data_IF_138132593559
#
_entry.id   IF_138132593559
#
_cell.length_a   1.000
_cell.length_b   1.000
_cell.length_c   1.000
_cell.angle_alpha   90.00
_cell.angle_beta   90.00
_cell.angle_gamma   90.00
#
_symmetry.space_group_name_H-M   'P 1'
#
loop_
_entity.id
_entity.type
_entity.pdbx_description
1 polymer ?
#
# COMPACT_ATOMS: atom_id res chain seq x y z
N UNK A 1 -4.23 -38.03 39.74
CA UNK A 1 -4.08 -38.17 38.32
C UNK A 1 -4.92 -36.86 37.85
N UNK A 2 -4.33 -35.73 37.06
CA UNK A 2 -4.59 -34.86 36.60
C UNK A 2 -5.81 -35.45 35.79
N UNK A 3 -7.11 -34.84 35.66
CA UNK A 3 -8.27 -34.88 34.32
C UNK A 3 -7.76 -33.57 32.99
N UNK A 4 -7.97 -33.63 32.02
CA UNK A 4 -7.66 -32.48 31.44
C UNK A 4 -9.45 -32.51 30.79
N UNK A 5 -9.85 -31.13 31.37
CA UNK A 5 -11.13 -31.09 31.42
C UNK A 5 -11.29 -30.50 29.88
N UNK A 6 -12.21 -31.20 28.73
CA UNK A 6 -12.39 -30.08 27.43
C UNK A 6 -14.05 -30.33 27.46
N UNK A 7 -14.68 -29.22 27.61
CA UNK A 7 -15.76 -29.06 27.42
C UNK A 7 -16.13 -28.82 25.65
N UNK A 8 -16.85 -29.65 25.29
CA UNK A 8 -16.92 -29.54 23.20
C UNK A 8 -18.44 -29.12 23.37
N UNK A 9 -18.52 -27.59 22.81
CA UNK A 9 -19.38 -27.09 22.44
C UNK A 9 -19.03 -25.31 22.20
N UNK A 10 -18.62 -24.78 20.91
CA UNK A 10 -18.30 -23.94 20.73
C UNK A 10 -19.89 -22.58 21.07
N UNK A 11 -20.30 -22.58 22.58
CA UNK A 11 -20.85 -21.24 22.75
C UNK A 11 -20.66 -20.48 24.03
N UNK A 12 -20.73 -19.56 23.49
CA UNK A 12 -19.86 -17.90 24.31
C UNK A 12 -20.51 -18.46 25.69
N UNK A 13 -19.61 -18.12 27.05
CA UNK A 13 -19.63 -18.68 27.78
C UNK A 13 -20.43 -17.00 28.55
N UNK A 14 -21.47 -17.13 29.16
CA UNK A 14 -22.09 -16.36 30.07
C UNK A 14 -21.96 -16.18 31.61
N UNK A 15 -21.74 -14.91 31.72
CA UNK A 15 -21.57 -14.39 33.26
C UNK A 15 -22.15 -15.52 34.25
N UNK A 16 -21.99 -16.49 35.13
CA UNK A 16 -22.94 -17.42 36.03
C UNK A 16 -22.49 -18.61 35.19
N UNK A 17 -22.16 -19.33 34.38
CA UNK A 17 -21.82 -20.07 33.73
C UNK A 17 -21.41 -21.39 34.70
N UNK A 18 -21.63 -22.23 34.68
CA UNK A 18 -21.34 -23.22 35.81
C UNK A 18 -20.39 -24.64 35.14
N UNK A 19 -19.68 -25.08 35.50
CA UNK A 19 -19.28 -26.38 35.48
C UNK A 19 -18.85 -27.15 36.37
N UNK A 20 -19.52 -28.58 36.57
CA UNK A 20 -19.92 -29.55 37.58
C UNK A 20 -17.69 -30.37 37.74
N UNK A 21 -17.48 -30.00 39.02
CA UNK A 21 -16.02 -30.88 38.93
C UNK A 21 -16.31 -32.01 39.28
N UNK A 22 -15.32 -32.76 39.08
CA UNK A 22 -15.23 -34.18 39.42
C UNK A 22 -14.54 -33.73 41.03
N UNK A 23 -16.00 -34.27 41.84
CA UNK A 23 -15.51 -34.63 43.54
C UNK A 23 -13.84 -35.06 44.18
N UNK A 24 -13.92 -34.48 45.12
CA UNK A 24 -12.56 -35.19 45.47
C UNK A 24 -13.50 -36.78 46.09
N UNK A 25 -12.24 -37.57 46.72
CA UNK A 25 -12.52 -38.78 47.46
C UNK A 25 -12.38 -39.19 48.82
N UNK A 26 -12.70 -38.84 49.46
CA UNK A 26 -12.63 -39.73 51.16
C UNK A 26 -12.95 -41.27 51.96
N UNK A 27 -12.28 -41.96 51.81
CA UNK A 27 -12.45 -43.37 52.37
C UNK A 27 -13.49 -42.98 53.69
N UNK A 28 -13.17 -41.66 54.43
CA UNK A 28 -14.10 -41.95 56.24
C UNK A 28 -15.40 -41.53 55.88
N UNK A 29 -16.01 -41.40 56.73
CA UNK A 29 -17.53 -41.03 56.52
C UNK A 29 -17.92 -40.11 57.83
N UNK A 30 -18.74 -39.55 57.65
CA UNK A 30 -19.15 -38.88 58.46
C UNK A 30 -18.56 -37.31 58.50
N UNK A 31 -18.49 -36.87 60.14
CA UNK A 31 -17.22 -36.19 60.24
C UNK A 31 -16.05 -36.07 59.60
N UNK A 32 -15.35 -36.58 59.53
CA UNK A 32 -14.29 -37.43 59.10
C UNK A 32 -14.32 -37.30 57.27
N UNK A 33 -15.12 -37.05 56.56
CA UNK A 33 -15.04 -36.90 54.89
C UNK A 33 -14.85 -35.47 54.96
N UNK A 34 -14.46 -35.55 53.49
CA UNK A 34 -14.65 -34.32 53.01
C UNK A 34 -15.75 -33.34 53.43
N UNK A 35 -15.27 -32.09 54.10
CA UNK A 35 -16.05 -30.87 54.67
C UNK A 35 -15.92 -29.42 54.05
N UNK A 36 -15.32 -29.25 53.08
CA UNK A 36 -14.92 -28.18 51.77
C UNK A 36 -13.81 -28.08 50.82
N UNK A 37 -13.82 -27.20 50.50
CA UNK A 37 -13.60 -27.16 48.87
C UNK A 37 -12.87 -25.35 48.99
N UNK A 38 -11.67 -25.33 48.44
CA UNK A 38 -11.19 -24.14 48.18
C UNK A 38 -10.61 -24.16 47.10
N UNK A 39 -10.66 -22.73 46.36
CA UNK A 39 -9.73 -22.07 44.94
C UNK A 39 -9.06 -21.42 45.31
N UNK A 40 -7.46 -21.87 44.55
CA UNK A 40 -7.22 -20.40 44.15
C UNK A 40 -7.58 -19.39 43.55
N UNK A 41 -7.11 -18.28 44.08
CA UNK A 41 -7.29 -16.75 43.82
C UNK A 41 -7.50 -16.40 42.40
N UNK A 42 -8.82 -16.00 41.79
CA UNK A 42 -8.67 -15.68 40.72
C UNK A 42 -9.61 -14.57 40.28
N UNK A 43 -9.76 -13.61 39.46
CA UNK A 43 -10.82 -12.43 38.91
C UNK A 43 -11.61 -13.41 38.05
N UNK A 44 -11.47 -14.35 37.56
CA UNK A 44 -12.48 -14.64 36.66
C UNK A 44 -13.18 -15.99 36.91
N UNK A 45 -12.63 -17.00 37.78
CA UNK A 45 -13.05 -18.02 38.06
C UNK A 45 -13.44 -17.93 39.56
N UNK A 46 -14.65 -19.08 40.58
CA UNK A 46 -15.07 -19.05 41.51
C UNK A 46 -15.73 -20.56 41.55
N UNK A 47 -15.97 -20.93 42.88
CA UNK A 47 -16.64 -22.21 43.34
C UNK A 47 -17.88 -21.90 44.04
N UNK A 48 -18.66 -22.80 43.43
CA UNK A 48 -20.12 -22.86 44.75
C UNK A 48 -19.68 -24.56 44.86
N UNK A 49 -20.03 -24.89 46.41
CA UNK A 49 -20.46 -25.82 47.03
C UNK A 49 -22.10 -26.09 47.16
N UNK A 50 -22.62 -26.96 46.69
CA UNK A 50 -23.07 -27.81 47.27
C UNK A 50 -23.51 -29.10 48.04
N UNK A 51 -23.97 -29.12 49.24
CA UNK A 51 -24.45 -29.80 50.01
C UNK A 51 -25.64 -31.03 49.16
N UNK A 52 -25.21 -32.52 49.23
CA UNK A 52 -26.55 -33.45 49.13
C UNK A 52 -27.12 -33.27 50.19
N UNK A 53 -28.22 -34.66 50.11
CA UNK A 53 -29.02 -34.98 51.13
C UNK A 53 -28.51 -36.02 51.74
N UNK A 54 -27.28 -36.45 51.88
CA UNK A 54 -26.38 -37.42 52.79
C UNK A 54 -25.14 -36.79 53.01
N UNK A 55 -25.14 -35.39 53.17
CA UNK A 55 -24.06 -34.67 53.34
C UNK A 55 -22.95 -34.21 52.63
N UNK A 56 -22.77 -34.84 51.21
CA UNK A 56 -21.51 -35.05 50.33
C UNK A 56 -21.93 -33.50 49.62
N UNK A 57 -20.54 -33.15 49.62
CA UNK A 57 -19.52 -31.89 49.18
C UNK A 57 -19.52 -32.21 47.15
N UNK A 58 -20.46 -31.60 46.63
CA UNK A 58 -20.07 -30.99 45.09
C UNK A 58 -19.99 -29.60 44.68
N UNK A 59 -18.94 -29.29 43.74
CA UNK A 59 -18.15 -28.48 43.43
C UNK A 59 -18.37 -28.13 41.82
N UNK A 60 -19.01 -27.14 41.72
CA UNK A 60 -19.52 -26.46 40.22
C UNK A 60 -18.20 -25.24 40.55
N UNK A 61 -17.70 -25.13 39.34
CA UNK A 61 -16.66 -24.01 38.84
C UNK A 61 -17.55 -22.96 38.15
N UNK A 62 -17.60 -21.78 38.91
CA UNK A 62 -18.58 -20.79 38.13
C UNK A 62 -17.22 -19.54 37.64
N UNK A 63 -17.78 -19.61 36.40
CA UNK A 63 -17.43 -18.44 35.45
C UNK A 63 -17.93 -16.50 36.14
N UNK A 64 -17.12 -16.05 36.68
CA UNK A 64 -17.30 -14.76 37.21
C UNK A 64 -16.94 -13.58 36.66
N UNK A 65 -16.03 -14.07 35.96
CA UNK A 65 -15.58 -12.94 35.00
C UNK A 65 -15.85 -12.80 33.82
N UNK A 66 -15.26 -12.00 32.53
CA UNK A 66 -15.45 -12.00 31.01
C UNK A 66 -13.86 -12.80 30.92
N UNK A 67 -13.74 -13.86 29.54
CA UNK A 67 -12.74 -14.07 29.69
C UNK A 67 -12.23 -13.20 27.81
N UNK A 68 -11.08 -13.38 28.08
CA UNK A 68 -10.45 -12.39 26.71
C UNK A 68 -9.04 -13.74 26.30
N UNK A 69 -9.21 -14.27 24.81
CA UNK A 69 -8.30 -15.28 25.06
C UNK A 69 -7.27 -14.46 24.29
N UNK A 70 -7.18 -13.08 24.05
CA UNK A 70 -5.97 -12.26 23.36
C UNK A 70 -5.07 -11.86 24.66
N UNK A 71 -5.98 -11.64 25.72
CA UNK A 71 -5.38 -11.49 27.37
C UNK A 71 -4.47 -12.85 27.69
N UNK A 72 -5.69 -13.88 27.52
CA UNK A 72 -4.74 -14.96 28.37
C UNK A 72 -6.02 -16.06 28.09
N UNK A 73 -5.07 -16.96 26.86
CA UNK A 73 -5.76 -17.94 26.87
C UNK A 73 -5.74 -18.80 27.40
N UNK A 74 -4.94 -19.26 28.67
CA UNK A 74 -4.98 -20.12 29.40
C UNK A 74 -5.15 -19.61 31.09
N UNK A 75 -5.97 -20.44 31.53
CA UNK A 75 -5.96 -20.56 33.22
C UNK A 75 -5.88 -21.89 34.25
N UNK A 76 -4.59 -21.58 34.95
CA UNK A 76 -3.99 -22.83 36.00
C UNK A 76 -4.93 -22.59 37.35
N UNK A 77 -5.55 -23.02 37.78
CA UNK A 77 -6.48 -22.85 38.47
C UNK A 77 -5.77 -24.06 39.92
N UNK A 78 -5.85 -24.11 41.05
CA UNK A 78 -5.72 -25.37 42.15
C UNK A 78 -6.98 -25.38 43.14
N UNK A 79 -7.39 -26.61 43.22
CA UNK A 79 -8.49 -26.66 43.98
C UNK A 79 -8.23 -27.95 45.19
N UNK A 80 -8.45 -27.07 46.42
CA UNK A 80 -8.28 -28.39 47.16
C UNK A 80 -9.14 -28.21 48.29
N UNK A 81 -9.37 -29.93 48.35
CA UNK A 81 -10.30 -30.41 49.06
C UNK A 81 -9.85 -30.42 50.37
N UNK A 82 -10.65 -30.33 51.82
CA UNK A 82 -10.50 -30.73 53.01
C UNK A 82 -10.91 -31.81 54.24
N UNK A 83 -10.61 -32.71 54.74
CA UNK A 83 -11.43 -32.99 55.34
C UNK A 83 -11.55 -32.63 56.63
N UNK A 84 -12.85 -32.88 57.56
CA UNK A 84 -13.16 -32.35 58.85
C UNK A 84 -12.64 -33.27 59.69
N UNK A 85 -11.55 -34.14 59.98
CA UNK A 85 -10.90 -34.84 60.53
C UNK A 85 -9.87 -33.94 61.44
N UNK A 86 -9.08 -33.98 62.87
CA UNK A 86 -8.89 -33.82 63.59
C UNK A 86 -7.62 -34.51 64.28
N UNK A 87 -6.32 -34.26 63.73
CA UNK A 87 -5.99 -33.02 62.85
C UNK A 87 -6.40 -33.31 60.94
N UNK A 88 -6.91 -32.02 60.63
CA UNK A 88 -7.23 -31.99 59.15
C UNK A 88 -6.31 -32.51 58.00
N UNK A 89 -6.80 -33.08 57.20
CA UNK A 89 -5.95 -33.45 56.31
C UNK A 89 -6.66 -32.73 54.45
N UNK A 90 -5.44 -32.51 53.60
CA UNK A 90 -6.35 -31.65 52.48
C UNK A 90 -5.54 -32.65 50.97
N UNK A 91 -6.48 -32.27 50.04
CA UNK A 91 -5.84 -32.94 48.63
C UNK A 91 -6.11 -31.61 47.62
N UNK A 92 -4.69 -31.93 46.88
CA UNK A 92 -5.05 -30.78 45.63
C UNK A 92 -5.20 -31.30 44.45
N UNK A 93 -6.18 -30.31 43.58
CA UNK A 93 -5.90 -30.86 42.33
C UNK A 93 -5.59 -29.44 41.15
N UNK A 94 -5.14 -29.72 40.18
CA UNK A 94 -4.78 -28.89 39.19
C UNK A 94 -5.94 -28.69 37.91
N UNK A 95 -6.69 -27.71 37.68
CA UNK A 95 -7.73 -27.34 36.71
C UNK A 95 -7.05 -26.30 35.78
N UNK A 96 -7.04 -26.97 34.49
CA UNK A 96 -6.09 -26.23 33.11
C UNK A 96 -7.66 -25.80 32.44
N UNK A 97 -7.79 -24.88 32.03
CA UNK A 97 -8.79 -23.89 31.47
C UNK A 97 -8.27 -23.48 30.21
N UNK A 98 -8.51 -23.76 29.02
CA UNK A 98 -8.01 -23.53 27.86
C UNK A 98 -9.33 -22.53 27.07
N UNK A 99 -9.32 -21.37 27.05
CA UNK A 99 -9.97 -20.12 26.18
C UNK A 99 -9.57 -20.41 24.93
N UNK A 100 -11.06 -21.17 24.52
CA UNK A 100 -11.27 -21.30 22.97
C UNK A 100 -11.12 -19.98 22.27
N UNK A 101 -10.98 -19.94 21.05
CA UNK A 101 -10.84 -18.58 19.77
C UNK A 101 -12.21 -18.19 19.81
N UNK A 102 -12.75 -17.12 19.19
CA UNK A 102 -13.87 -16.47 18.61
C UNK A 102 -13.42 -15.61 17.61
N UNK A 103 -13.93 -15.44 16.39
CA UNK A 103 -13.39 -14.19 15.69
C UNK A 103 -14.32 -13.60 15.75
N UNK A 104 -13.46 -12.17 17.14
CA UNK A 104 -13.86 -10.62 17.58
C UNK A 104 -12.67 -9.76 17.69
N UNK A 105 -11.76 -10.07 16.78
CA UNK A 105 -10.77 -9.11 16.25
C UNK A 105 -10.87 -9.08 14.62
N UNK A 106 -10.91 -8.10 13.68
CA UNK A 106 -10.99 -7.93 13.11
C UNK A 106 -9.55 -7.06 11.90
N UNK A 107 -9.30 -7.47 10.91
CA UNK A 107 -7.61 -7.69 10.56
C UNK A 107 -7.20 -6.22 10.33
N UNK A 108 -6.29 -5.56 11.16
CA UNK A 108 -5.73 -4.21 11.34
C UNK A 108 -4.11 -3.99 10.70
N UNK A 109 -4.71 -2.79 9.77
CA UNK A 109 -2.92 -2.57 8.59
C UNK A 109 -2.47 -1.71 9.74
N UNK A 110 -0.80 -1.56 9.63
CA UNK A 110 -0.33 -0.64 10.50
C UNK A 110 -0.93 1.15 10.17
N UNK A 111 -0.79 0.93 9.44
CA UNK A 111 -1.97 2.40 8.36
C UNK A 111 -2.57 2.75 7.86
N UNK A 112 -3.82 3.70 7.89
CA UNK A 112 -4.58 3.88 7.20
C UNK A 112 -4.46 4.58 5.63
N UNK A 113 -3.70 5.23 5.43
CA UNK A 113 -3.34 5.98 4.42
C UNK A 113 -1.74 5.43 3.85
N UNK A 114 -1.26 4.55 3.08
CA UNK A 114 0.34 4.31 2.75
C UNK A 114 0.29 5.49 1.44
N UNK A 115 1.59 5.73 1.39
CA UNK A 115 2.12 6.77 0.25
C UNK A 115 3.23 6.00 0.05
N UNK A 116 3.65 6.16 -1.61
CA UNK A 116 4.82 5.35 -1.74
C UNK A 116 5.01 5.70 -3.66
N UNK A 117 6.16 6.01 -3.81
CA UNK A 117 6.84 6.78 -5.36
C UNK A 117 7.34 5.16 -6.29
N UNK A 118 6.94 5.41 -7.42
CA UNK A 118 7.35 4.55 -8.92
C UNK A 118 7.66 5.06 -9.67
N UNK A 119 8.66 4.85 -10.22
CA UNK A 119 9.11 5.20 -11.73
C UNK A 119 8.12 5.10 -12.63
N UNK A 120 7.79 5.85 -13.23
CA UNK A 120 7.46 5.20 -14.79
C UNK A 120 8.45 4.50 -15.64
N UNK A 121 7.88 3.77 -16.46
CA UNK A 121 8.76 2.68 -17.24
C UNK A 121 8.99 1.78 -16.00
N UNK A 122 8.77 1.06 -14.82
CA UNK A 122 9.01 0.34 -14.15
C UNK A 122 8.27 -1.05 -14.82
N UNK A 123 9.75 -1.95 -15.06
CA UNK A 123 9.25 -3.59 -15.57
C UNK A 123 8.31 -3.77 -14.60
N UNK A 124 7.33 -4.43 -15.50
CA UNK A 124 6.69 -5.94 -14.67
C UNK A 124 6.82 -6.78 -13.81
N UNK A 125 6.48 -7.01 -13.06
CA UNK A 125 6.76 -7.91 -12.20
C UNK A 125 7.90 -6.67 -10.43
N UNK A 126 7.61 -5.26 -10.77
CA UNK A 126 8.55 -4.37 -9.79
C UNK A 126 7.83 -4.57 -8.56
N UNK A 127 8.33 -4.76 -7.18
CA UNK A 127 7.52 -4.40 -5.93
C UNK A 127 7.05 -2.97 -5.69
N UNK A 128 6.24 -2.65 -5.88
CA UNK A 128 5.94 -0.79 -5.32
C UNK A 128 5.95 -1.32 -3.90
N UNK A 129 5.22 -1.93 -2.98
CA UNK A 129 4.95 -2.01 -1.44
C UNK A 129 4.54 -3.51 -0.98
N UNK A 130 4.81 -3.47 0.07
CA UNK A 130 3.72 -4.98 1.27
C UNK A 130 3.16 -3.98 1.87
N UNK A 131 2.11 -4.70 2.18
CA UNK A 131 0.90 -4.44 2.83
C UNK A 131 1.27 -5.61 4.12
N UNK A 132 0.90 -5.33 5.28
CA UNK A 132 0.57 -5.62 6.54
C UNK A 132 -0.69 -5.36 7.44
N UNK A 133 -0.75 -6.55 7.40
CA UNK A 133 -2.06 -6.29 8.20
C UNK A 133 -1.44 -7.46 9.04
N UNK A 134 -2.72 -7.07 10.90
CA UNK A 134 -2.36 -7.71 11.95
C UNK A 134 -3.48 -8.39 12.58
N UNK A 135 -4.08 -9.57 12.42
CA UNK A 135 -5.08 -10.17 13.31
C UNK A 135 -4.64 -10.71 14.42
N UNK A 136 -5.41 -10.65 16.03
CA UNK A 136 -4.77 -10.98 16.75
C UNK A 136 -5.93 -12.49 17.16
N UNK A 137 -7.04 -12.84 16.70
CA UNK A 137 -7.53 -14.07 16.70
C UNK A 137 -6.73 -15.50 16.28
N UNK A 138 -6.83 -16.36 16.60
CA UNK A 138 -6.08 -17.78 16.11
C UNK A 138 -6.69 -18.80 14.86
N UNK A 139 -5.60 -18.84 14.43
CA UNK A 139 -6.13 -20.02 13.29
C UNK A 139 -6.46 -19.43 11.80
N UNK A 140 -7.68 -20.12 11.55
CA UNK A 140 -8.41 -19.26 10.36
C UNK A 140 -9.15 -18.05 10.63
N UNK A 141 -9.12 -17.91 12.51
CA UNK A 141 -9.62 -16.27 12.22
C UNK A 141 -9.16 -15.26 12.07
N UNK A 142 -7.60 -15.35 11.92
CA UNK A 142 -6.23 -14.47 11.76
C UNK A 142 -5.56 -14.66 10.61
N UNK A 143 -6.46 -15.90 9.44
CA UNK A 143 -5.48 -15.89 8.40
C UNK A 143 -6.09 -15.07 7.60
N UNK A 144 -5.12 -14.11 6.69
CA UNK A 144 -5.41 -12.81 5.83
C UNK A 144 -5.68 -13.30 4.58
N UNK A 145 -6.43 -12.15 4.06
CA UNK A 145 -6.66 -12.71 2.31
C UNK A 145 -6.93 -11.12 2.41
N UNK A 146 -5.82 -10.52 1.44
CA UNK A 146 -5.73 -9.42 0.84
C UNK A 146 -6.50 -9.27 -0.88
N UNK A 147 -7.10 -8.20 -0.80
CA UNK A 147 -7.98 -7.95 -2.12
C UNK A 147 -8.27 -6.56 -2.35
N UNK A 148 -8.42 -6.13 -4.05
CA UNK A 148 -8.68 -4.33 -4.36
C UNK A 148 -10.44 -4.79 -3.66
N UNK A 149 -10.83 -3.36 -3.25
CA UNK A 149 -12.15 -3.07 -2.86
C UNK A 149 -13.02 -2.85 -4.56
N UNK A 150 -14.31 -2.58 -3.91
CA UNK A 150 -14.94 -1.85 -5.32
C UNK A 150 -14.76 -0.54 -5.38
N UNK A 151 -13.65 0.47 -4.96
CA UNK A 151 -13.71 1.28 -4.65
C UNK A 151 -12.02 1.55 -5.94
N UNK A 152 -11.30 0.38 -5.76
CA UNK A 152 -9.85 0.69 -6.79
C UNK A 152 -10.73 0.48 -8.17
N UNK A 153 -10.83 1.77 -9.27
CA UNK A 153 -10.71 1.50 -10.34
C UNK A 153 -9.94 0.42 -10.99
N UNK A 154 -10.71 -0.23 -12.40
CA UNK A 154 -10.82 -1.45 -13.23
C UNK A 154 -8.82 -1.06 -13.92
N UNK A 155 -8.82 0.23 -14.35
CA UNK A 155 -7.50 0.58 -15.24
C UNK A 155 -6.08 0.16 -14.16
N UNK A 156 -6.54 1.03 -12.84
CA UNK A 156 -5.69 0.69 -11.40
C UNK A 156 -5.39 -0.98 -11.28
N UNK A 157 -6.21 -1.75 -11.48
CA UNK A 157 -6.23 -2.93 -11.37
C UNK A 157 -5.27 -4.29 -12.63
N UNK A 158 -5.60 -2.92 -13.43
CA UNK A 158 -4.97 -3.61 -15.09
C UNK A 158 -3.19 -2.77 -14.75
N UNK A 159 -2.76 -2.06 -14.18
CA UNK A 159 -1.47 -1.64 -13.83
C UNK A 159 -0.53 -1.97 -12.70
N UNK A 160 -1.50 -2.69 -11.72
CA UNK A 160 -1.35 -3.27 -10.66
C UNK A 160 -1.87 -4.26 -9.87
N UNK A 161 -0.97 -5.76 -9.58
CA UNK A 161 -1.63 -6.58 -9.09
C UNK A 161 -0.98 -6.48 -7.52
N UNK A 162 -1.88 -7.24 -7.08
CA UNK A 162 -1.95 -7.85 -5.56
C UNK A 162 -2.10 -8.99 -5.20
N UNK A 163 -1.14 -9.19 -4.55
CA UNK A 163 -1.12 -10.82 -3.83
C UNK A 163 -1.66 -10.90 -3.27
N UNK A 164 -2.56 -12.36 -2.99
CA UNK A 164 -3.71 -12.00 -1.85
C UNK A 164 -2.97 -12.80 -0.16
N UNK A 165 -2.02 -13.48 -0.69
CA UNK A 165 -1.73 -14.07 0.67
C UNK A 165 -0.15 -12.99 1.48
N UNK A 166 0.69 -12.84 0.83
CA UNK A 166 1.67 -11.62 1.12
C UNK A 166 1.28 -10.22 1.29
N UNK A 167 -0.12 -9.49 0.74
CA UNK A 167 0.09 -8.08 0.75
C UNK A 167 1.21 -7.67 -0.10
N UNK A 168 1.66 -8.14 -0.92
CA UNK A 168 2.34 -7.47 -2.03
C UNK A 168 2.23 -6.96 -3.01
N UNK A 169 2.15 -5.73 -3.30
CA UNK A 169 1.70 -4.92 -4.48
C UNK A 169 2.96 -5.14 -5.94
N UNK A 170 2.19 -4.94 -7.25
CA UNK A 170 3.49 -5.14 -8.31
C UNK A 170 2.75 -4.32 -9.45
N UNK A 171 3.92 -4.04 -9.99
CA UNK A 171 3.75 -3.45 -11.27
C UNK A 171 3.18 -4.37 -11.89
N UNK A 172 1.98 -4.84 -13.06
CA UNK A 172 1.73 -5.68 -14.03
C UNK A 172 1.63 -4.77 -15.42
N UNK A 173 1.33 -3.10 -15.23
CA UNK A 173 1.23 -2.60 -16.75
C UNK A 173 1.99 -1.49 -16.80
N UNK A 174 2.39 -1.12 -18.41
CA UNK A 174 2.50 0.01 -18.30
C UNK A 174 2.56 0.80 -17.40
N UNK A 175 3.50 1.39 -17.25
CA UNK A 175 2.76 2.76 -16.28
C UNK A 175 3.89 4.13 -16.70
N UNK A 176 2.86 5.31 -17.64
CA UNK A 176 3.03 6.52 -17.93
C UNK A 176 3.12 7.58 -17.56
N UNK A 177 3.86 8.38 -16.63
CA UNK A 177 3.91 9.78 -15.89
C UNK A 177 2.84 10.94 -16.78
N UNK A 178 3.22 10.77 -17.84
CA UNK A 178 2.81 11.63 -19.05
C UNK A 178 0.68 11.62 -18.87
N UNK A 179 0.85 10.38 -18.50
CA UNK A 179 -0.87 9.87 -18.55
C UNK A 179 -1.24 9.99 -17.40
N UNK A 180 -1.04 9.70 -16.24
CA UNK A 180 -1.46 9.49 -15.05
C UNK A 180 -0.19 9.69 -14.21
N UNK A 181 0.02 10.51 -12.99
CA UNK A 181 0.91 11.06 -12.44
C UNK A 181 0.79 9.93 -10.73
N UNK A 182 -0.32 9.93 -10.39
CA UNK A 182 -1.08 9.39 -9.00
C UNK A 182 -1.83 7.97 -9.21
N UNK A 183 -1.72 7.01 -8.52
CA UNK A 183 -3.08 5.75 -8.93
C UNK A 183 -3.22 5.82 -7.41
N UNK A 184 -4.64 5.64 -6.71
CA UNK A 184 -5.40 5.05 -5.64
C UNK A 184 -5.59 3.45 -5.61
N UNK A 185 -5.16 3.09 -4.35
CA UNK A 185 -5.74 1.85 -4.64
C UNK A 185 -6.63 1.97 -3.38
N UNK A 186 -8.00 1.12 -2.92
CA UNK A 186 -8.62 0.60 -1.80
C UNK A 186 -7.96 -0.41 -1.53
N UNK A 187 -7.27 -0.98 -0.70
CA UNK A 187 -7.27 -2.41 0.06
C UNK A 187 -8.33 -3.04 1.25
N UNK A 188 -8.69 -4.33 0.98
CA UNK A 188 -9.06 -4.77 2.21
C UNK A 188 -8.36 -6.25 2.57
N UNK A 189 -8.33 -6.42 3.99
CA UNK A 189 -8.08 -7.43 4.28
C UNK A 189 -8.58 -8.13 4.96
N UNK A 190 -8.88 -9.25 5.03
CA UNK A 190 -10.36 -10.34 5.17
C UNK A 190 -9.64 -11.48 5.83
N UNK A 191 -9.86 -11.73 7.25
CA UNK A 191 -10.01 -13.31 7.96
C UNK A 191 -10.89 -14.12 7.22
N UNK A 192 -10.57 -15.71 7.73
CA UNK A 192 -11.10 -16.73 7.32
C UNK A 192 -11.95 -17.36 8.38
N UNK A 193 -12.69 -16.68 9.31
CA UNK A 193 -13.18 -17.25 10.21
C UNK A 193 -14.83 -17.00 9.77
N UNK A 194 -15.40 -17.97 11.07
CA UNK A 194 -17.22 -18.82 9.92
C UNK A 194 -17.81 -17.27 10.19
N UNK A 195 -17.45 -16.03 10.91
CA UNK A 195 -18.16 -14.94 10.09
C UNK A 195 -17.08 -13.93 9.78
N UNK A 196 -16.57 -13.52 8.74
CA UNK A 196 -14.96 -13.14 8.59
C UNK A 196 -15.43 -11.80 9.04
N UNK A 197 -14.03 -11.16 9.23
CA UNK A 197 -13.85 -9.58 9.76
C UNK A 197 -12.79 -8.90 8.61
N UNK A 198 -13.04 -7.84 8.61
CA UNK A 198 -12.08 -6.97 7.71
C UNK A 198 -11.94 -5.68 7.85
N UNK A 199 -10.61 -5.57 7.36
CA UNK A 199 -9.97 -4.03 7.70
C UNK A 199 -9.79 -3.99 6.60
N UNK A 200 -9.33 -2.24 6.30
CA UNK A 200 -9.16 -1.84 5.25
C UNK A 200 -8.32 -0.45 5.21
N UNK A 201 -7.14 -0.18 4.17
CA UNK A 201 -6.19 0.86 3.70
C UNK A 201 -6.67 1.64 2.56
N UNK A 202 -5.70 2.61 2.40
CA UNK A 202 -5.81 3.90 0.80
C UNK A 202 -4.22 3.42 0.95
N UNK A 203 -4.13 3.13 -0.51
CA UNK A 203 -2.45 2.94 -1.18
C UNK A 203 -2.40 4.38 -2.09
N UNK A 204 -1.78 5.40 -2.07
CA UNK A 204 -1.39 6.40 -2.79
C UNK A 204 -0.33 6.13 -3.76
N UNK A 205 -0.04 5.64 -4.92
CA UNK A 205 1.23 5.40 -5.73
C UNK A 205 1.34 6.75 -6.43
N UNK A 206 2.25 7.01 -5.97
CA UNK A 206 3.06 8.37 -6.62
C UNK A 206 3.82 8.53 -7.61
N UNK A 207 3.58 8.48 -9.33
CA UNK A 207 4.95 8.06 -10.68
C UNK A 207 5.74 9.48 -10.59
N UNK A 208 6.88 8.78 -10.82
CA UNK A 208 8.18 9.50 -11.14
C UNK A 208 8.10 9.43 -12.15
N UNK A 209 8.24 10.53 -12.57
CA UNK A 209 9.11 11.31 -14.09
C UNK A 209 10.37 11.00 -14.64
N UNK A 210 10.43 10.56 -15.75
CA UNK A 210 11.84 10.23 -16.62
C UNK A 210 11.94 10.33 -17.39
N UNK A 211 12.95 11.53 -18.10
CA UNK A 211 13.49 12.23 -19.49
C UNK A 211 12.96 11.23 -19.92
N UNK A 212 11.88 10.79 -20.98
CA UNK A 212 11.35 9.68 -21.97
C UNK A 212 10.98 10.14 -23.35
N UNK A 213 10.50 11.16 -22.95
CA UNK A 213 10.35 12.18 -24.41
C UNK A 213 11.23 13.28 -24.70
N UNK A 214 10.88 13.19 -26.02
CA UNK A 214 12.07 13.82 -26.69
C UNK A 214 11.23 15.57 -27.08
N UNK A 215 11.81 16.36 -27.53
CA UNK A 215 11.38 17.98 -27.62
C UNK A 215 10.75 17.75 -29.12
N UNK A 216 9.46 18.02 -29.31
CA UNK A 216 8.82 18.25 -30.24
C UNK A 216 8.72 19.62 -30.62
N UNK A 217 9.23 19.89 -32.04
CA UNK A 217 9.13 21.45 -32.62
C UNK A 217 8.25 21.44 -33.51
N UNK A 218 6.98 22.45 -33.26
CA UNK A 218 6.08 22.84 -34.43
C UNK A 218 6.62 23.71 -34.95
N UNK A 219 6.08 24.59 -36.11
CA UNK A 219 6.12 25.47 -36.75
C UNK A 219 4.77 26.20 -36.75
N UNK A 220 4.59 27.08 -36.42
CA UNK A 220 2.72 27.84 -35.65
C UNK A 220 3.13 28.67 -37.31
N UNK A 221 3.95 29.36 -37.39
CA UNK A 221 3.64 30.35 -38.87
C UNK A 221 5.03 30.44 -39.43
N UNK A 222 5.40 30.36 -40.90
CA UNK A 222 6.50 30.71 -41.97
C UNK A 222 5.84 31.35 -42.80
N UNK A 223 7.35 32.62 -42.97
CA UNK A 223 7.30 33.48 -44.54
C UNK A 223 7.18 31.85 -45.61
N UNK A 224 6.50 31.84 -46.69
CA UNK A 224 6.57 31.11 -47.61
C UNK A 224 7.68 31.71 -48.83
N UNK A 225 7.49 32.51 -49.06
CA UNK A 225 8.18 33.27 -49.63
C UNK A 225 8.63 34.69 -49.27
N UNK A 226 10.16 34.73 -49.95
CA UNK A 226 10.65 36.15 -49.01
C UNK A 226 11.21 36.30 -50.57
N UNK A 227 11.50 38.15 -50.69
CA UNK A 227 12.38 38.53 -51.89
C UNK A 227 13.68 38.49 -51.21
N UNK A 228 14.40 38.75 -51.98
CA UNK A 228 16.35 39.00 -51.00
C UNK A 228 16.06 40.12 -50.66
N UNK A 229 15.44 41.19 -51.01
CA UNK A 229 15.73 42.78 -50.60
C UNK A 229 14.66 42.87 -49.07
N UNK A 230 14.55 41.65 -48.52
CA UNK A 230 13.33 42.02 -47.22
C UNK A 230 13.96 42.52 -46.30
N UNK A 231 13.73 43.42 -45.81
CA UNK A 231 14.38 43.97 -44.42
C UNK A 231 14.80 43.49 -43.38
N UNK A 232 15.70 43.24 -42.73
CA UNK A 232 16.70 43.03 -41.84
C UNK A 232 15.90 43.35 -40.65
N UNK A 233 15.47 42.04 -39.71
CA UNK A 233 14.80 42.48 -38.98
C UNK A 233 13.08 41.75 -39.13
N UNK A 234 13.00 41.54 -40.44
CA UNK A 234 11.71 40.46 -40.32
C UNK A 234 11.71 39.45 -39.90
N UNK A 235 9.99 39.38 -39.27
CA UNK A 235 9.74 37.72 -38.98
C UNK A 235 10.01 36.96 -39.95
N UNK A 236 10.40 35.66 -40.03
CA UNK A 236 10.78 34.69 -41.10
C UNK A 236 9.27 33.51 -40.60
N UNK A 237 9.77 33.31 -39.10
CA UNK A 237 9.11 32.19 -38.39
C UNK A 237 8.21 32.34 -37.32
N UNK A 238 8.03 31.59 -37.04
CA UNK A 238 7.52 31.11 -35.32
C UNK A 238 7.35 29.94 -35.23
N UNK A 239 8.46 29.05 -34.39
CA UNK A 239 8.67 27.98 -33.78
C UNK A 239 7.79 27.71 -32.71
N UNK A 240 7.60 26.84 -32.35
CA UNK A 240 6.92 26.59 -31.05
C UNK A 240 7.68 25.08 -30.55
N UNK A 241 8.51 24.80 -29.22
CA UNK A 241 9.06 23.66 -29.13
C UNK A 241 8.10 23.16 -27.70
N UNK A 242 8.08 21.90 -27.79
CA UNK A 242 7.72 21.18 -26.16
C UNK A 242 8.01 20.07 -26.26
N UNK A 243 8.40 19.97 -24.70
CA UNK A 243 8.68 18.33 -24.41
C UNK A 243 7.15 18.38 -23.27
N UNK A 244 7.41 16.73 -23.17
CA UNK A 244 5.69 16.15 -22.17
C UNK A 244 6.40 15.69 -21.52
N UNK A 245 7.76 16.03 -20.77
CA UNK A 245 8.14 15.85 -19.55
C UNK A 245 7.74 16.94 -18.68
N UNK A 246 7.88 16.76 -17.60
CA UNK A 246 7.57 17.91 -16.78
C UNK A 246 9.36 17.97 -16.04
N UNK A 247 9.44 19.16 -15.53
CA UNK A 247 10.24 19.81 -14.37
C UNK A 247 11.39 20.44 -15.35
N UNK A 248 12.42 19.52 -15.11
CA UNK A 248 13.77 19.94 -15.68
C UNK A 248 13.77 18.81 -17.02
N UNK A 249 12.95 18.02 -16.95
CA UNK A 249 13.29 16.54 -17.91
C UNK A 249 12.47 17.40 -19.04
N UNK A 250 11.35 18.39 -18.69
CA UNK A 250 10.77 19.25 -19.67
C UNK A 250 11.14 20.75 -20.21
N UNK A 251 12.19 20.70 -19.88
CA UNK A 251 13.41 21.98 -19.88
C UNK A 251 14.09 22.00 -21.45
N UNK A 252 13.33 23.10 -22.54
CA UNK A 252 14.03 23.12 -23.69
C UNK A 252 14.78 24.27 -23.79
N UNK A 253 16.08 24.54 -24.51
CA UNK A 253 16.95 25.00 -24.65
C UNK A 253 16.88 25.29 -26.62
N UNK A 254 16.63 26.37 -27.36
CA UNK A 254 17.14 26.25 -28.54
C UNK A 254 18.08 27.34 -28.99
N UNK A 255 19.11 26.78 -29.66
CA UNK A 255 20.08 27.49 -30.04
C UNK A 255 20.02 27.10 -31.96
N UNK A 256 20.45 28.25 -32.42
CA UNK A 256 21.25 28.05 -33.91
C UNK A 256 22.36 27.44 -33.83
N UNK A 257 22.83 26.79 -34.77
CA UNK A 257 24.22 26.33 -34.97
C UNK A 257 25.01 27.20 -35.34
N UNK A 258 26.52 27.77 -34.75
CA UNK A 258 26.95 29.09 -34.92
C UNK A 258 28.08 28.94 -35.46
N UNK A 259 28.40 27.49 -35.92
CA UNK A 259 29.20 27.00 -36.79
C UNK A 259 29.65 27.30 -38.41
N UNK A 260 28.45 27.87 -38.57
CA UNK A 260 28.07 28.59 -40.05
C UNK A 260 27.07 29.73 -39.60
N UNK A 261 27.55 30.83 -40.17
CA UNK A 261 26.92 32.03 -40.38
C UNK A 261 25.49 31.96 -41.05
N UNK A 262 24.74 31.82 -40.38
CA UNK A 262 23.33 32.13 -40.68
C UNK A 262 22.84 33.30 -41.19
N UNK A 263 21.53 33.41 -41.54
CA UNK A 263 21.54 34.76 -42.18
C UNK A 263 19.77 35.57 -40.98
N UNK A 264 19.69 34.33 -39.53
CA UNK A 264 18.82 34.17 -39.52
C UNK A 264 19.21 34.35 -37.63
N UNK A 265 18.42 35.29 -37.24
CA UNK A 265 18.22 35.58 -35.52
C UNK A 265 17.60 34.47 -35.01
N UNK A 266 17.51 34.23 -33.55
CA UNK A 266 16.49 33.43 -32.74
C UNK A 266 16.53 33.88 -31.53
N UNK A 267 15.40 34.78 -31.77
CA UNK A 267 14.99 35.62 -30.29
C UNK A 267 14.83 34.70 -29.12
N UNK A 268 15.46 34.41 -28.19
CA UNK A 268 15.46 33.68 -26.96
C UNK A 268 14.25 34.68 -26.05
N UNK A 269 13.14 34.26 -26.49
CA UNK A 269 12.31 35.43 -25.12
C UNK A 269 11.93 34.20 -24.04
N UNK A 270 12.64 34.64 -22.97
CA UNK A 270 12.08 33.57 -21.94
C UNK A 270 11.08 33.22 -21.50
N UNK A 271 10.10 33.46 -21.99
CA UNK A 271 8.67 33.32 -21.66
C UNK A 271 7.65 33.40 -22.69
N UNK A 272 7.56 32.29 -23.88
CA UNK A 272 7.17 31.58 -24.26
C UNK A 272 7.68 30.56 -25.29
N UNK A 273 6.74 29.08 -25.39
CA UNK A 273 6.62 28.33 -26.18
C UNK A 273 6.90 28.52 -27.57
N UNK A 274 6.69 30.16 -28.00
CA UNK A 274 6.45 30.52 -29.18
C UNK A 274 8.31 31.69 -29.74
N UNK A 275 9.17 30.82 -30.25
CA UNK A 275 10.12 31.44 -30.52
C UNK A 275 10.36 32.34 -31.82
N UNK A 276 10.23 33.32 -31.99
CA UNK A 276 10.58 33.93 -33.19
C UNK A 276 11.50 33.88 -33.98
N UNK A 277 11.70 33.60 -35.47
CA UNK A 277 13.27 33.52 -36.29
C UNK A 277 12.98 34.95 -36.81
N UNK A 278 14.23 36.03 -36.72
CA UNK A 278 14.25 37.03 -37.48
C UNK A 278 15.20 36.65 -38.73
N UNK A 279 14.99 37.72 -40.06
CA UNK A 279 16.63 37.90 -40.76
C UNK A 279 16.93 38.44 -40.33
N UNK A 280 18.80 38.21 -40.22
CA UNK A 280 19.90 39.55 -39.72
C UNK A 280 20.67 40.03 -40.99
N UNK A 281 21.11 41.42 -40.66
CA UNK A 281 22.53 41.09 -41.90
C UNK A 281 23.23 40.63 -41.51
N UNK A 282 23.87 40.07 -42.33
CA UNK A 282 25.08 39.40 -42.67
C UNK A 282 26.91 40.71 -43.00
N UNK A 283 27.57 40.46 -42.83
CA UNK A 283 28.40 41.19 -43.35
C UNK A 283 29.07 40.55 -44.57
N UNK A 284 29.86 41.15 -45.58
CA UNK A 284 29.61 40.79 -46.97
C UNK A 284 31.01 39.63 -47.30
N UNK A 285 31.63 39.52 -46.40
CA UNK A 285 32.89 38.15 -45.85
C UNK A 285 32.26 36.99 -45.27
N UNK A 286 30.97 37.26 -44.83
CA UNK A 286 30.23 35.60 -43.92
C UNK A 286 29.62 34.73 -45.25
N UNK A 287 29.55 35.86 -46.22
CA UNK A 287 29.28 34.21 -46.83
C UNK A 287 29.66 33.71 -47.95
N UNK A 288 29.15 32.32 -47.29
CA UNK A 288 30.16 31.05 -47.65
C UNK A 288 29.97 31.19 -48.91
N UNK A 289 31.40 31.54 -50.18
CA UNK A 289 31.55 31.46 -51.21
C UNK A 289 30.81 30.15 -52.26
N UNK A 290 30.50 28.59 -51.60
CA UNK A 290 29.75 28.01 -52.39
C UNK A 290 27.94 27.93 -52.28
N UNK A 291 27.56 28.96 -51.21
CA UNK A 291 26.10 29.38 -51.36
C UNK A 291 25.84 30.05 -52.99
N UNK A 292 25.56 29.94 -54.17
CA UNK A 292 25.20 30.79 -55.22
C UNK A 292 23.91 31.68 -54.53
N UNK A 293 23.88 32.27 -54.51
CA UNK A 293 22.83 33.33 -54.25
C UNK A 293 21.78 33.49 -55.13
N UNK A 294 21.63 33.11 -56.41
CA UNK A 294 20.51 33.26 -56.72
C UNK A 294 19.32 32.15 -56.82
N UNK A 295 19.15 31.71 -56.33
CA UNK A 295 18.10 30.12 -56.01
C UNK A 295 17.98 29.25 -54.71
N UNK A 296 18.85 30.36 -53.79
CA UNK A 296 19.40 29.11 -52.14
C UNK A 296 19.09 29.77 -51.34
N UNK A 297 18.53 30.96 -51.09
CA UNK A 297 17.81 31.31 -49.38
C UNK A 297 16.27 30.75 -48.98
N UNK A 298 15.05 30.72 -50.61
CA UNK A 298 14.22 29.30 -50.36
C UNK A 298 14.53 27.71 -50.11
N UNK A 299 15.61 27.90 -50.87
CA UNK A 299 16.26 26.07 -50.47
C UNK A 299 16.98 26.56 -48.96
N UNK A 300 17.14 27.26 -48.14
CA UNK A 300 17.67 27.29 -46.89
C UNK A 300 16.74 27.17 -45.80
N UNK A 301 15.28 28.37 -45.93
CA UNK A 301 14.28 28.43 -45.51
C UNK A 301 13.43 26.67 -45.87
N UNK A 302 13.60 26.26 -46.78
CA UNK A 302 13.10 24.90 -47.15
C UNK A 302 14.37 23.74 -46.49
N UNK A 303 15.13 23.94 -46.18
CA UNK A 303 16.29 23.18 -45.52
C UNK A 303 15.80 23.07 -44.11
N UNK A 304 16.08 24.35 -43.27
CA UNK A 304 15.61 24.64 -41.95
C UNK A 304 13.98 24.37 -42.13
N UNK A 305 13.22 23.94 -42.67
CA UNK A 305 11.99 23.26 -42.71
C UNK A 305 11.88 22.19 -42.65
N UNK A 306 12.99 21.71 -43.38
CA UNK A 306 13.23 19.80 -43.62
C UNK A 306 14.16 19.65 -42.72
N UNK A 307 15.28 19.94 -41.90
CA UNK A 307 16.08 19.86 -40.73
C UNK A 307 14.74 20.03 -39.77
N UNK A 308 13.57 20.95 -39.74
CA UNK A 308 12.75 20.68 -38.59
C UNK A 308 11.78 19.87 -38.41
N UNK A 309 11.60 19.31 -39.51
CA UNK A 309 10.59 18.49 -40.25
C UNK A 309 11.29 16.87 -40.12
N UNK A 310 12.76 16.54 -40.55
CA UNK A 310 13.67 15.59 -40.35
C UNK A 310 14.56 15.55 -39.07
N UNK A 311 14.55 16.06 -38.28
CA UNK A 311 15.19 15.69 -37.17
C UNK A 311 16.79 15.76 -37.21
N UNK A 312 17.21 16.73 -38.51
CA UNK A 312 18.76 17.19 -38.80
C UNK A 312 19.71 17.98 -38.09
N UNK A 313 19.65 18.09 -37.06
CA UNK A 313 20.73 18.30 -36.18
C UNK A 313 20.30 20.25 -35.52
N UNK A 314 19.38 20.22 -34.36
CA UNK A 314 18.84 20.83 -33.39
C UNK A 314 20.18 20.07 -32.30
N UNK A 315 21.15 20.56 -31.96
CA UNK A 315 21.73 19.62 -30.76
C UNK A 315 21.13 19.89 -29.24
N UNK A 316 20.13 19.30 -28.87
CA UNK A 316 19.72 19.26 -27.55
C UNK A 316 20.89 18.97 -26.77
N UNK A 317 21.50 19.73 -26.22
CA UNK A 317 21.95 19.52 -24.90
C UNK A 317 21.45 19.26 -23.90
N UNK A 318 21.44 18.25 -23.52
CA UNK A 318 20.61 17.54 -22.22
C UNK A 318 22.29 18.13 -21.09
#
# INVERSE_FOLDING_TARGET
>A
MGGLWSWGGASVLLRGSRFSLTNAVDADVGANSIKTYYLSESQYFNIDIQTGSDGSKYVDLVLSGNLDREEHATHNLILTAVDGGVPRRSGTASIVINVLDINDNAPQFSQQVFAVNVSENSPAGTVVMTLNATDLDEGSNAELVYSYTLYTSEKTQELFSLEPKSGEIKVKGVIDYEESQSFEMYVQAQDRGANPLSGHCKVMVFVTDLNDNYPEVTIKSVKSALTEDVPVGTLIAVVTVRDRDSGANGEVELALNQKQSLPFLLNKSSEVQNTPIYKQGMNQGEYDSSINLLNTELLLVMLVIQALQFGFFISFLV
#
